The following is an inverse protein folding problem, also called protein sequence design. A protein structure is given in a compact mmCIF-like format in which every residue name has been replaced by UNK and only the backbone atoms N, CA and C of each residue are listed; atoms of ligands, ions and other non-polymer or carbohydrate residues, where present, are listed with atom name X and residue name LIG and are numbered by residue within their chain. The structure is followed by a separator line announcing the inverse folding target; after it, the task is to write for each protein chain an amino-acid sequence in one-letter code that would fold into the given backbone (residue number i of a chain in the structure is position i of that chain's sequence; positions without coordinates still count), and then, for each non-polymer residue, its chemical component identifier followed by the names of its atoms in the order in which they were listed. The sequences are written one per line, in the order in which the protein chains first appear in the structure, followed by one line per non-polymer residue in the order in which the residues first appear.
data_IF_061342871289
#
_entry.id   IF_061342871289
#
_cell.length_a   1.000
_cell.length_b   1.000
_cell.length_c   1.000
_cell.angle_alpha   90.00
_cell.angle_beta   90.00
_cell.angle_gamma   90.00
#
_symmetry.space_group_name_H-M   'P 1'
#
loop_
_entity.id
_entity.type
_entity.pdbx_description
1 polymer ?
#
# COMPACT_ATOMS: atom_id res chain seq x y z
N UNK A 1 3.05 -2.08 5.06
CA UNK A 1 2.05 -1.69 5.45
C UNK A 1 1.12 -1.58 6.91
N UNK A 2 0.72 -2.80 6.65
CA UNK A 2 -0.31 -3.28 7.81
C UNK A 2 0.11 -3.37 9.40
N UNK A 3 0.94 -3.66 9.28
CA UNK A 3 1.77 -3.79 10.50
C UNK A 3 1.96 -2.56 11.12
N UNK A 4 2.57 -1.58 10.37
CA UNK A 4 2.83 0.02 10.49
C UNK A 4 1.74 0.45 11.28
N UNK A 5 0.67 0.60 10.44
CA UNK A 5 -0.96 0.99 10.70
C UNK A 5 -1.18 0.26 12.47
N UNK A 6 -1.20 -0.93 12.35
CA UNK A 6 -1.39 -1.73 13.59
C UNK A 6 -0.76 -1.24 15.05
N UNK A 7 0.97 -0.77 14.78
CA UNK A 7 1.92 -0.14 15.27
C UNK A 7 1.28 1.20 15.84
N UNK A 8 0.73 2.18 15.31
CA UNK A 8 -0.19 3.34 15.14
C UNK A 8 -0.96 3.21 16.51
N UNK A 9 -2.04 2.03 16.17
CA UNK A 9 -3.23 2.13 16.58
C UNK A 9 -3.34 1.31 18.18
N UNK A 10 -2.36 0.46 17.74
CA UNK A 10 -2.49 -0.08 18.96
C UNK A 10 -0.79 0.03 19.55
N UNK A 11 -0.01 0.84 19.83
CA UNK A 11 1.23 0.44 20.33
C UNK A 11 1.56 -0.09 21.67
N UNK A 12 0.58 -0.71 22.29
CA UNK A 12 0.63 -1.75 23.23
C UNK A 12 0.74 -3.06 22.74
N UNK A 13 0.71 -3.21 21.70
CA UNK A 13 0.42 -4.64 20.97
C UNK A 13 1.82 -4.75 20.73
N UNK A 14 2.86 -5.67 21.55
CA UNK A 14 3.95 -5.91 21.19
C UNK A 14 4.83 -7.62 21.14
N UNK A 15 4.24 -8.37 22.01
CA UNK A 15 3.66 -9.72 21.73
C UNK A 15 3.09 -10.01 20.40
N UNK A 16 4.50 -9.55 19.10
CA UNK A 16 3.73 -9.97 17.28
C UNK A 16 4.50 -11.27 16.74
N UNK A 17 3.82 -11.85 16.39
CA UNK A 17 4.51 -13.27 16.00
C UNK A 17 3.99 -12.92 14.27
N UNK A 18 5.43 -13.32 13.46
CA UNK A 18 5.16 -13.17 12.04
C UNK A 18 4.63 -14.28 11.53
N UNK A 19 3.93 -14.71 10.61
CA UNK A 19 3.65 -15.50 9.83
C UNK A 19 3.44 -15.19 8.27
N UNK A 20 3.16 -16.59 7.62
CA UNK A 20 2.40 -16.14 6.35
C UNK A 20 1.10 -15.77 6.43
N UNK A 21 0.61 -14.99 5.28
CA UNK A 21 -0.56 -14.16 5.73
C UNK A 21 -1.93 -14.64 5.19
N UNK A 22 -1.73 -16.26 4.52
CA UNK A 22 -2.48 -17.28 4.59
C UNK A 22 -3.21 -18.06 5.61
N UNK A 23 -1.71 -18.20 6.71
CA UNK A 23 -1.90 -19.05 7.74
C UNK A 23 -3.15 -18.28 9.03
N UNK A 24 -2.83 -16.81 8.69
CA UNK A 24 -3.45 -16.12 9.98
C UNK A 24 -5.06 -16.64 10.26
N UNK A 25 -5.51 -16.84 9.42
CA UNK A 25 -6.63 -17.44 9.85
C UNK A 25 -7.29 -18.69 10.29
N UNK A 26 -6.11 -19.54 10.10
CA UNK A 26 -6.16 -20.98 10.52
C UNK A 26 -5.58 -21.01 12.02
N UNK A 27 -4.27 -20.19 12.18
CA UNK A 27 -4.24 -20.07 13.39
C UNK A 27 -4.95 -19.31 14.57
N UNK A 28 -5.82 -18.19 13.94
CA UNK A 28 -6.63 -18.18 15.18
C UNK A 28 -8.13 -18.71 15.28
N UNK A 29 -7.96 -20.16 14.32
CA UNK A 29 -9.21 -20.80 14.48
C UNK A 29 -8.57 -22.56 15.67
N UNK A 30 -7.38 -22.36 15.34
CA UNK A 30 -6.54 -23.41 16.11
C UNK A 30 -6.03 -22.66 17.62
N UNK A 31 -6.80 -21.62 17.87
CA UNK A 31 -6.18 -20.81 19.13
C UNK A 31 -4.51 -20.80 19.33
N UNK A 32 -3.95 -20.33 18.66
CA UNK A 32 -2.64 -20.35 18.77
C UNK A 32 -2.48 -19.15 18.56
N UNK A 33 -3.11 -17.92 17.79
CA UNK A 33 -3.38 -16.66 18.40
C UNK A 33 -4.94 -16.06 18.79
N UNK A 34 -4.28 -14.91 19.22
CA UNK A 34 -5.64 -14.28 19.93
C UNK A 34 -5.94 -13.06 18.98
N UNK A 35 -5.17 -12.87 18.06
CA UNK A 35 -5.23 -11.78 17.11
C UNK A 35 -5.00 -11.67 15.57
N UNK A 36 -5.38 -11.70 14.32
CA UNK A 36 -4.62 -11.58 13.42
C UNK A 36 -5.14 -10.32 12.27
N UNK A 37 -3.93 -9.99 12.07
CA UNK A 37 -3.97 -9.00 10.88
C UNK A 37 -3.72 -9.18 9.81
N UNK A 38 -5.09 -9.40 9.04
CA UNK A 38 -5.06 -9.89 7.52
C UNK A 38 -5.01 -8.83 6.66
N UNK A 39 -4.60 -9.57 5.31
CA UNK A 39 -4.39 -8.60 4.55
C UNK A 39 -4.95 -9.26 3.14
N UNK A 40 -4.66 -8.34 1.82
CA UNK A 40 -5.51 -9.26 0.89
C UNK A 40 -6.64 -9.38 0.46
N UNK A 41 -7.30 -10.57 0.20
CA UNK A 41 -8.38 -11.14 -0.32
C UNK A 41 -8.83 -11.47 0.69
N UNK A 42 -8.25 -11.84 1.83
CA UNK A 42 -9.11 -12.13 3.46
C UNK A 42 -9.71 -11.37 3.87
N UNK A 43 -9.65 -9.84 3.65
CA UNK A 43 -10.62 -9.04 4.12
C UNK A 43 -12.28 -9.06 4.08
N UNK A 44 -12.41 -10.29 2.73
CA UNK A 44 -13.73 -10.10 2.44
C UNK A 44 -14.13 -11.86 3.14
N UNK A 45 -13.17 -12.91 3.40
CA UNK A 45 -13.88 -14.33 3.07
C UNK A 45 -13.88 -14.37 4.86
N UNK A 46 -12.83 -13.72 6.16
CA UNK A 46 -12.73 -13.83 7.05
C UNK A 46 -14.35 -14.37 8.24
N UNK A 47 -15.40 -13.63 7.50
CA UNK A 47 -16.80 -14.40 7.82
C UNK A 47 -17.24 -15.21 7.51
N UNK A 48 -17.00 -15.60 6.61
CA UNK A 48 -17.50 -17.56 6.21
C UNK A 48 -16.83 -18.22 7.32
N UNK A 49 -15.79 -17.92 7.83
CA UNK A 49 -14.88 -18.69 9.37
C UNK A 49 -15.09 -18.23 10.26
N UNK A 50 -16.48 -17.44 10.63
CA UNK A 50 -16.98 -17.14 12.04
C UNK A 50 -16.17 -16.01 12.69
N UNK A 51 -14.88 -15.82 11.71
CA UNK A 51 -13.88 -14.68 12.32
C UNK A 51 -14.86 -13.27 12.22
N UNK A 52 -14.55 -12.24 13.39
CA UNK A 52 -14.98 -11.31 13.56
C UNK A 52 -13.88 -10.08 13.00
N UNK A 53 -14.61 -9.17 12.72
CA UNK A 53 -13.41 -8.04 13.08
C UNK A 53 -13.55 -6.86 13.98
N UNK A 54 -12.41 -6.65 14.32
CA UNK A 54 -12.05 -5.75 15.37
C UNK A 54 -11.97 -4.20 15.12
N UNK A 55 -11.37 -4.32 14.19
CA UNK A 55 -11.37 -2.78 13.91
C UNK A 55 -10.63 -2.75 12.13
N UNK A 56 -10.88 -1.92 11.37
CA UNK A 56 -10.62 -1.38 10.15
C UNK A 56 -9.32 -0.21 10.12
N UNK A 57 -8.11 -0.96 10.17
CA UNK A 57 -6.87 -0.36 10.64
C UNK A 57 -7.22 1.19 9.22
N UNK A 58 -7.51 0.94 8.26
CA UNK A 58 -7.73 1.71 7.20
C UNK A 58 -8.76 3.12 7.43
N UNK A 59 -10.19 2.73 8.10
CA UNK A 59 -10.74 3.61 8.54
C UNK A 59 -10.56 4.26 9.50
N UNK A 60 -9.37 3.56 10.80
CA UNK A 60 -8.82 4.00 11.69
C UNK A 60 -7.89 5.21 11.39
N UNK A 61 -7.01 5.03 10.15
CA UNK A 61 -5.61 5.97 9.68
C UNK A 61 -6.72 6.88 8.95
N UNK A 62 -7.18 6.72 8.10
CA UNK A 62 -7.80 8.05 7.50
C UNK A 62 -8.32 8.97 8.58
N UNK A 63 -9.39 8.44 9.62
CA UNK A 63 -9.90 9.12 10.78
C UNK A 63 -9.02 9.96 11.59
N UNK A 64 -8.03 9.40 11.65
CA UNK A 64 -6.77 9.91 12.49
C UNK A 64 -5.75 11.08 12.00
N UNK A 65 -6.23 10.93 10.13
CA UNK A 65 -5.25 11.61 9.53
C UNK A 65 -5.71 12.67 8.63
N UNK A 66 -6.84 12.26 8.05
CA UNK A 66 -7.69 13.02 7.00
C UNK A 66 -7.10 12.76 5.89
N UNK A 67 -6.26 11.36 6.05
CA UNK A 67 -5.35 11.33 4.99
C UNK A 67 -5.43 9.91 4.00
N UNK A 68 -5.54 9.65 2.64
CA UNK A 68 -5.71 8.48 2.29
C UNK A 68 -4.09 7.58 2.42
N UNK A 69 -3.90 6.17 3.08
CA UNK A 69 -3.06 5.34 2.58
C UNK A 69 -1.92 5.70 1.64
N UNK A 70 -0.74 5.97 2.01
CA UNK A 70 0.50 5.11 0.90
C UNK A 70 1.02 3.95 1.02
N UNK A 71 0.30 3.23 -0.24
CA UNK A 71 0.48 2.24 -0.41
C UNK A 71 2.13 1.58 -1.09
N UNK A 72 1.87 1.97 -1.90
CA UNK A 72 3.55 1.96 -2.75
C UNK A 72 3.97 3.18 -3.20
N UNK A 73 5.06 3.01 -3.55
CA UNK A 73 5.95 4.48 -4.46
C UNK A 73 7.33 3.63 -5.23
N UNK A 74 7.54 4.43 -6.46
CA UNK A 74 8.72 3.79 -6.98
C UNK A 74 9.97 5.26 -6.61
N UNK A 75 10.91 4.44 -6.62
CA UNK A 75 11.75 4.75 -5.72
C UNK A 75 13.06 5.02 -6.60
N UNK A 76 14.06 5.58 -6.22
CA UNK A 76 15.27 5.84 -7.49
C UNK A 76 16.47 5.97 -6.53
N UNK A 77 17.40 5.32 -6.55
CA UNK A 77 19.12 5.14 -5.98
C UNK A 77 19.47 6.43 -6.44
N UNK A 78 19.56 7.17 -5.23
CA UNK A 78 20.48 8.49 -4.99
C UNK A 78 21.67 8.78 -5.64
N UNK A 79 22.39 7.45 -5.52
CA UNK A 79 23.98 7.67 -6.29
C UNK A 79 23.66 7.45 -7.78
N UNK A 80 22.55 7.94 -8.30
CA UNK A 80 22.41 8.12 -9.95
C UNK A 80 22.68 9.48 -9.79
N UNK A 81 23.03 10.16 -11.48
CA UNK A 81 23.55 11.83 -11.85
C UNK A 81 21.91 11.96 -11.28
N UNK A 82 21.64 13.53 -10.73
CA UNK A 82 20.40 14.07 -10.96
C UNK A 82 19.40 14.09 -12.31
N UNK A 83 20.41 14.10 -13.77
CA UNK A 83 19.54 14.62 -14.99
C UNK A 83 18.81 13.48 -15.07
N UNK A 84 19.57 11.58 -14.79
CA UNK A 84 18.86 10.18 -14.69
C UNK A 84 18.44 10.23 -13.87
N UNK A 85 17.86 11.02 -12.58
CA UNK A 85 16.84 11.12 -11.75
C UNK A 85 15.37 11.39 -12.53
N UNK A 86 16.12 12.54 -12.62
CA UNK A 86 14.75 13.48 -13.52
C UNK A 86 14.14 12.77 -14.45
N UNK A 87 14.91 12.19 -15.53
CA UNK A 87 14.84 11.78 -16.62
C UNK A 87 13.86 10.44 -16.34
N UNK A 88 14.35 9.77 -15.62
CA UNK A 88 13.24 8.57 -15.24
C UNK A 88 11.82 8.93 -14.65
N UNK A 89 11.70 9.84 -13.79
CA UNK A 89 10.70 10.46 -13.35
C UNK A 89 9.80 11.41 -14.11
N UNK A 90 10.47 11.44 -15.42
CA UNK A 90 9.26 12.13 -16.32
C UNK A 90 9.01 10.71 -17.22
N UNK A 91 9.92 9.99 -17.51
CA UNK A 91 9.23 8.77 -18.55
C UNK A 91 8.75 8.01 -17.68
N UNK A 92 8.34 7.49 -16.33
CA UNK A 92 7.64 7.08 -15.31
C UNK A 92 6.05 7.71 -15.96
N UNK A 93 6.32 9.27 -15.37
CA UNK A 93 4.66 9.69 -15.61
C UNK A 93 4.29 9.46 -16.60
N UNK A 94 5.26 9.84 -17.59
CA UNK A 94 5.05 9.46 -19.40
C UNK A 94 4.02 8.83 -19.99
N UNK A 95 5.13 6.97 -19.35
CA UNK A 95 4.21 5.88 -19.83
C UNK A 95 3.00 5.59 -18.94
N UNK A 96 2.53 6.18 -17.22
CA UNK A 96 1.34 6.41 -16.67
C UNK A 96 0.21 7.13 -17.64
N UNK A 97 0.83 8.17 -18.23
CA UNK A 97 0.00 9.23 -19.40
C UNK A 97 -0.54 8.46 -20.22
N UNK A 98 0.44 7.82 -20.67
CA UNK A 98 0.25 6.88 -21.89
C UNK A 98 -0.74 6.16 -21.67
N UNK A 99 -0.36 4.72 -20.58
CA UNK A 99 -1.72 4.13 -20.63
C UNK A 99 -2.99 4.30 -20.04
N UNK A 100 -3.36 5.82 -19.94
CA UNK A 100 -4.51 5.82 -19.40
C UNK A 100 -5.22 6.32 -20.93
N UNK A 101 -4.55 7.18 -21.72
CA UNK A 101 -4.80 7.36 -23.01
C UNK A 101 -5.23 6.37 -23.60
N UNK A 102 -4.66 5.41 -23.88
CA UNK A 102 -4.19 4.31 -24.30
C UNK A 102 -4.58 2.72 -23.09
N UNK A 103 -6.01 2.44 -22.83
CA UNK A 103 -6.13 1.26 -21.90
C UNK A 103 -5.61 -0.03 -21.75
N UNK A 104 -5.77 -0.34 -23.42
CA UNK A 104 -5.75 -1.30 -23.66
C UNK A 104 -4.10 -1.92 -24.50
N UNK A 105 -3.61 -0.69 -24.20
CA UNK A 105 -2.25 -0.70 -25.03
C UNK A 105 -1.48 -1.82 -24.15
N UNK A 106 -1.32 -2.19 -23.42
CA UNK A 106 -1.00 -3.12 -22.33
C UNK A 106 -1.36 -4.32 -22.14
N UNK A 107 -2.59 -4.91 -22.78
CA UNK A 107 -3.69 -5.86 -22.67
C UNK A 107 -2.50 -7.73 -22.50
N UNK A 108 -1.66 -7.35 -23.42
CA UNK A 108 -1.84 -9.03 -23.42
C UNK A 108 -0.42 -9.08 -22.45
N UNK A 109 0.64 -7.81 -21.98
CA UNK A 109 1.47 -7.97 -21.42
C UNK A 109 0.83 -8.38 -20.27
N UNK A 110 -0.43 -7.57 -19.36
CA UNK A 110 -1.11 -7.45 -18.28
C UNK A 110 -1.73 -9.03 -18.30
N UNK A 111 -2.09 -9.47 -19.08
CA UNK A 111 -2.66 -11.21 -18.95
C UNK A 111 -1.27 -12.18 -19.10
N UNK A 112 -0.20 -11.89 -19.74
CA UNK A 112 0.37 -12.90 -19.30
C UNK A 112 1.36 -12.77 -18.08
N UNK A 113 1.25 -11.53 -17.21
CA UNK A 113 1.38 -11.32 -15.45
C UNK A 113 -0.10 -11.48 -14.38
N UNK A 114 -0.72 -11.42 -15.11
CA UNK A 114 -1.90 -11.23 -14.12
C UNK A 114 -2.45 -12.19 -13.61
N UNK A 115 -2.97 -13.03 -12.48
CA UNK A 115 -3.61 -14.29 -12.15
C UNK A 115 -5.37 -14.42 -12.43
N UNK A 116 -5.74 -13.12 -12.48
CA UNK A 116 -7.09 -12.99 -13.25
C UNK A 116 -7.12 -13.18 -14.42
N UNK A 117 -7.89 -14.10 -14.91
CA UNK A 117 -7.81 -14.28 -16.45
C UNK A 117 -9.03 -13.20 -17.08
N UNK A 118 -10.29 -12.87 -16.11
CA UNK A 118 -11.30 -12.00 -16.49
C UNK A 118 -10.18 -10.41 -16.84
N UNK A 119 -10.95 -10.05 -18.14
CA UNK A 119 -10.29 -8.48 -18.79
C UNK A 119 -11.33 -7.52 -17.64
N UNK A 120 -12.22 -7.77 -17.39
CA UNK A 120 -13.11 -7.09 -16.47
C UNK A 120 -12.81 -6.95 -15.67
N UNK A 121 -12.74 -7.82 -14.39
CA UNK A 121 -12.24 -7.90 -13.31
C UNK A 121 -10.70 -7.08 -13.05
N UNK A 122 -9.46 -7.35 -14.42
CA UNK A 122 -8.23 -6.81 -14.27
C UNK A 122 -8.46 -5.26 -14.47
N UNK A 123 -9.54 -4.92 -14.95
CA UNK A 123 -9.68 -3.51 -15.09
C UNK A 123 -9.81 -2.43 -14.39
N UNK A 124 -11.04 -3.62 -13.53
CA UNK A 124 -11.25 -2.47 -12.47
C UNK A 124 -10.66 -2.38 -10.99
N UNK A 125 -9.21 -3.65 -11.10
CA UNK A 125 -8.19 -3.68 -10.25
C UNK A 125 -6.99 -2.62 -10.87
N UNK A 126 -7.00 -2.25 -11.90
CA UNK A 126 -6.54 -1.13 -12.61
C UNK A 126 -7.10 0.07 -11.91
N UNK A 127 -7.86 0.17 -12.41
CA UNK A 127 -8.88 1.21 -11.90
C UNK A 127 -8.74 1.76 -10.42
N UNK A 128 -8.47 1.14 -9.55
CA UNK A 128 -8.49 1.34 -8.25
C UNK A 128 -7.20 1.92 -7.77
N UNK A 129 -5.89 1.11 -8.31
CA UNK A 129 -4.84 1.03 -7.72
C UNK A 129 -4.15 2.37 -8.59
N UNK A 130 -4.21 2.42 -10.22
CA UNK A 130 -3.93 3.56 -10.81
C UNK A 130 -5.14 4.71 -11.32
N UNK A 131 -4.25 5.68 -10.81
CA UNK A 131 -5.44 7.09 -10.50
C UNK A 131 -4.45 8.42 -10.93
N UNK A 132 -5.18 9.33 -10.77
CA UNK A 132 -4.27 10.92 -10.64
C UNK A 132 -2.88 10.75 -9.81
N UNK A 133 -3.02 9.94 -8.51
CA UNK A 133 -1.95 10.26 -7.34
C UNK A 133 -0.48 9.09 -8.11
N UNK A 134 -0.86 8.16 -9.26
CA UNK A 134 0.27 7.60 -9.99
C UNK A 134 0.91 8.26 -11.04
N UNK A 135 0.44 9.30 -11.70
CA UNK A 135 0.82 10.17 -12.69
C UNK A 135 1.77 11.63 -11.82
N UNK A 136 0.82 12.22 -10.64
CA UNK A 136 1.75 12.82 -9.74
C UNK A 136 0.74 12.83 -8.25
N UNK A 137 1.65 13.05 -7.22
CA UNK A 137 1.23 12.77 -5.80
C UNK A 137 0.17 14.13 -5.34
N UNK A 138 0.48 15.30 -6.22
CA UNK A 138 -0.66 16.70 -5.66
C UNK A 138 0.25 16.72 -4.32
N UNK A 139 -0.39 18.13 -3.99
CA UNK A 139 -0.50 18.64 -2.28
C UNK A 139 -0.62 17.14 -1.41
N UNK A 140 -2.26 16.88 -1.41
CA UNK A 140 -2.59 15.67 -0.78
C UNK A 140 -1.62 14.23 -0.78
N UNK A 141 -1.17 14.21 -2.00
CA UNK A 141 -0.30 12.69 -2.01
C UNK A 141 0.58 12.85 -1.25
N UNK A 142 1.54 13.99 -1.43
CA UNK A 142 2.98 14.38 -0.57
C UNK A 142 2.46 14.32 0.69
N UNK A 143 0.92 15.37 1.09
CA UNK A 143 0.52 15.11 2.57
C UNK A 143 0.39 14.00 3.10
N UNK A 144 -0.01 12.80 2.42
CA UNK A 144 -0.44 11.72 3.04
C UNK A 144 0.78 10.75 3.18
N UNK A 145 1.79 11.28 2.36
CA UNK A 145 3.13 10.54 2.67
C UNK A 145 3.93 11.19 3.82
N UNK A 146 3.98 12.41 3.71
CA UNK A 146 4.34 12.93 4.79
C UNK A 146 3.91 13.02 6.37
N UNK A 147 2.71 12.93 6.15
CA UNK A 147 2.13 12.05 7.47
C UNK A 147 2.50 11.32 8.09
N UNK A 148 2.83 10.02 7.01
CA UNK A 148 2.95 8.51 7.39
C UNK A 148 4.51 8.22 7.58
N UNK A 149 5.18 9.34 7.25
CA UNK A 149 6.75 9.47 7.95
C UNK A 149 6.78 10.40 9.14
N UNK A 150 5.75 11.01 9.14
CA UNK A 150 5.99 11.92 10.33
C UNK A 150 5.73 11.32 11.55
N UNK A 151 4.45 10.18 11.70
CA UNK A 151 4.06 9.53 12.52
C UNK A 151 5.13 8.21 12.69
N UNK A 152 5.80 7.90 11.55
CA UNK A 152 6.74 6.85 12.31
C UNK A 152 7.76 7.59 12.55
N UNK A 153 8.30 8.73 12.56
CA UNK A 153 9.77 8.93 13.31
C UNK A 153 8.57 9.14 14.86
N UNK A 154 7.79 10.20 15.00
CA UNK A 154 7.35 10.25 16.47
C UNK A 154 6.97 9.10 17.29
N UNK A 155 6.80 8.14 16.47
CA UNK A 155 6.74 6.60 17.40
C UNK A 155 7.91 6.29 17.45
N UNK A 156 9.44 6.56 16.79
CA UNK A 156 10.49 5.87 16.91
C UNK A 156 10.32 4.52 16.50
N UNK A 157 9.58 4.46 14.94
CA UNK A 157 9.56 3.13 14.26
C UNK A 157 10.33 2.97 12.80
N UNK A 158 11.17 4.96 12.97
CA UNK A 158 12.27 4.58 12.13
C UNK A 158 13.15 5.64 12.50
N UNK A 159 14.16 5.57 11.68
CA UNK A 159 14.91 6.97 12.39
C UNK A 159 14.71 8.25 11.67
N UNK A 160 15.46 9.43 12.16
CA UNK A 160 15.07 10.67 11.27
C UNK A 160 15.68 10.43 9.99
N UNK A 161 14.70 11.63 9.77
CA UNK A 161 14.50 11.45 7.71
C UNK A 161 15.66 13.10 7.78
N UNK A 162 17.11 12.28 7.17
CA UNK A 162 17.99 13.57 6.59
C UNK A 162 17.66 14.44 5.39
N UNK A 163 17.27 13.68 4.48
CA UNK A 163 17.19 14.06 2.99
C UNK A 163 15.58 14.13 2.38
N UNK A 164 15.10 15.32 1.48
CA UNK A 164 14.00 15.00 0.73
C UNK A 164 13.56 13.73 0.34
N UNK A 165 12.22 13.63 0.71
CA UNK A 165 11.91 12.45 0.14
C UNK A 165 11.22 12.12 -1.36
N UNK A 166 11.15 13.16 -2.01
CA UNK A 166 11.11 13.67 -3.75
C UNK A 166 12.05 14.03 -4.41
N UNK A 167 12.18 13.60 -5.81
CA UNK A 167 12.46 14.31 -6.80
C UNK A 167 11.80 15.92 -7.37
#
# INVERSE_FOLDING_TARGET
TANFLLGIAYPQLQNKQEMVFSEIESALLEDQIDLGLIIHENRFTYQDKGLNKIVDLGDYWEKLTGCAIPLGGIVINRNLDREVQLKVNRLIRQSVEFAFAHPKSGIDFIREHAQAMDEAVMYKHIELYVNKYSINLGEEGRKAVDTLFKLAQERNIIPPIQENLYL
#
